data_IF_873632122828
#
_entry.id   IF_873632122828
#
_cell.length_a   1.000
_cell.length_b   1.000
_cell.length_c   1.000
_cell.angle_alpha   90.00
_cell.angle_beta   90.00
_cell.angle_gamma   90.00
#
_symmetry.space_group_name_H-M   'P 1'
#
loop_
_entity.id
_entity.type
_entity.pdbx_description
1 polymer ?
#
# COMPACT_ATOMS: atom_id res chain seq x y z
N UNK A 1 -15.38 -34.94 -32.95
CA UNK A 1 -16.19 -33.57 -32.41
C UNK A 1 -15.86 -32.53 -33.43
N UNK A 2 -17.37 -31.43 -32.95
CA UNK A 2 -17.89 -31.02 -34.78
C UNK A 2 -16.67 -29.60 -34.60
N UNK A 3 -16.35 -28.86 -35.42
CA UNK A 3 -15.94 -27.81 -35.67
C UNK A 3 -16.07 -26.65 -34.91
N UNK A 4 -17.51 -26.22 -34.47
CA UNK A 4 -18.35 -25.32 -33.47
C UNK A 4 -17.52 -25.63 -32.21
N UNK A 5 -17.36 -26.96 -31.97
CA UNK A 5 -17.06 -27.43 -30.08
C UNK A 5 -15.48 -27.01 -30.17
N UNK A 6 -15.31 -27.37 -31.28
CA UNK A 6 -13.11 -26.95 -31.31
C UNK A 6 -13.26 -25.59 -31.08
N UNK A 7 -13.57 -24.59 -31.88
CA UNK A 7 -13.31 -22.78 -31.75
C UNK A 7 -14.08 -22.86 -30.65
N UNK A 8 -15.46 -22.90 -29.94
CA UNK A 8 -15.44 -22.56 -28.94
C UNK A 8 -14.72 -22.80 -27.18
N UNK A 9 -13.94 -24.36 -27.40
CA UNK A 9 -13.07 -24.83 -26.62
C UNK A 9 -11.24 -23.44 -26.72
N UNK A 10 -11.35 -23.72 -27.76
CA UNK A 10 -10.29 -22.91 -28.17
C UNK A 10 -10.57 -21.08 -27.45
N UNK A 11 -11.27 -20.56 -28.64
CA UNK A 11 -11.64 -19.44 -27.65
C UNK A 11 -11.76 -19.35 -26.36
N UNK A 12 -12.13 -20.22 -25.78
CA UNK A 12 -12.61 -20.27 -23.94
C UNK A 12 -11.02 -20.98 -23.31
N UNK A 13 -10.33 -21.62 -23.87
CA UNK A 13 -9.41 -21.83 -23.67
C UNK A 13 -8.04 -20.26 -23.59
N UNK A 14 -8.13 -19.69 -25.13
CA UNK A 14 -7.56 -18.62 -24.80
C UNK A 14 -8.20 -17.13 -23.98
N UNK A 15 -9.01 -17.35 -24.06
CA UNK A 15 -10.10 -16.26 -23.22
C UNK A 15 -9.07 -16.43 -21.55
N UNK A 16 -9.50 -17.57 -21.07
CA UNK A 16 -8.99 -17.82 -19.47
C UNK A 16 -7.11 -17.56 -19.80
N UNK A 17 -6.69 -17.88 -20.53
CA UNK A 17 -5.06 -17.91 -20.26
C UNK A 17 -5.12 -16.38 -20.36
N UNK A 18 -5.23 -15.88 -21.34
CA UNK A 18 -5.34 -14.09 -21.23
C UNK A 18 -5.90 -13.54 -20.20
N UNK A 19 -6.75 -13.77 -19.60
CA UNK A 19 -7.29 -12.66 -18.29
C UNK A 19 -7.03 -13.80 -17.10
N UNK A 20 -6.26 -14.80 -17.03
CA UNK A 20 -5.61 -15.52 -16.11
C UNK A 20 -3.73 -15.02 -15.89
N UNK A 21 -3.29 -14.62 -17.33
CA UNK A 21 -2.19 -14.20 -17.37
C UNK A 21 -2.01 -12.67 -17.18
N UNK A 22 -3.11 -11.86 -17.40
CA UNK A 22 -3.19 -10.19 -16.95
C UNK A 22 -3.64 -10.12 -15.80
N UNK A 23 -4.01 -11.27 -15.00
CA UNK A 23 -4.71 -10.78 -13.29
C UNK A 23 -3.13 -11.20 -12.65
N UNK A 24 -2.46 -12.31 -13.00
CA UNK A 24 -1.63 -12.77 -12.76
C UNK A 24 -0.30 -11.59 -12.94
N UNK A 25 -0.40 -11.36 -13.76
CA UNK A 25 0.61 -9.92 -14.49
C UNK A 25 0.63 -8.88 -13.12
N UNK A 26 -1.04 -8.47 -13.07
CA UNK A 26 -0.77 -6.92 -12.19
C UNK A 26 -0.31 -7.65 -10.84
N UNK A 27 -0.67 -8.98 -10.26
CA UNK A 27 0.04 -9.08 -9.16
C UNK A 27 1.36 -9.49 -8.66
N UNK A 28 2.03 -10.27 -9.90
CA UNK A 28 3.40 -10.85 -9.83
C UNK A 28 4.43 -9.55 -10.40
N UNK A 29 3.70 -8.36 -11.28
CA UNK A 29 4.69 -7.61 -11.43
C UNK A 29 5.38 -6.64 -10.47
N UNK A 30 4.74 -5.82 -9.95
CA UNK A 30 4.86 -5.13 -8.24
C UNK A 30 5.77 -5.91 -8.00
N UNK A 31 5.66 -7.10 -7.74
CA UNK A 31 6.55 -7.66 -6.81
C UNK A 31 8.46 -7.73 -7.64
N UNK A 32 8.01 -8.14 -8.61
CA UNK A 32 9.77 -8.74 -9.62
C UNK A 32 10.02 -7.37 -9.85
N UNK A 33 9.60 -6.39 -10.03
CA UNK A 33 9.84 -4.93 -10.30
C UNK A 33 10.27 -3.76 -9.01
N UNK A 34 9.81 -4.82 -7.86
CA UNK A 34 10.10 -3.65 -6.74
C UNK A 34 11.65 -3.83 -6.19
N UNK A 35 12.07 -2.53 -6.20
CA UNK A 35 13.47 -2.56 -5.38
C UNK A 35 13.77 -2.77 -3.68
N UNK A 36 15.54 -3.58 -3.76
CA UNK A 36 15.60 -3.86 -2.45
C UNK A 36 14.87 -2.84 -1.05
N UNK A 37 14.40 -3.87 -0.81
CA UNK A 37 13.94 -2.84 0.67
C UNK A 37 14.63 -2.66 1.53
N UNK A 38 14.75 -1.48 2.57
CA UNK A 38 15.83 -0.62 3.43
C UNK A 38 16.05 -2.10 4.65
N UNK A 39 17.20 -2.23 4.53
CA UNK A 39 17.87 -3.33 5.59
C UNK A 39 16.95 -2.97 7.20
N UNK A 40 16.62 -3.47 7.70
CA UNK A 40 16.03 -3.63 9.14
C UNK A 40 16.56 -2.41 10.00
N UNK A 41 18.00 -2.90 10.79
CA UNK A 41 19.13 -1.97 11.00
C UNK A 41 18.56 -0.04 11.13
N UNK A 42 18.74 -0.23 9.35
CA UNK A 42 18.19 1.45 9.01
C UNK A 42 16.72 2.46 8.98
N UNK A 43 16.03 1.06 9.39
CA UNK A 43 14.66 1.48 9.47
C UNK A 43 14.82 1.84 11.20
N UNK A 44 15.43 0.47 11.85
CA UNK A 44 15.63 1.04 13.39
C UNK A 44 15.90 2.13 13.72
N UNK A 45 17.13 2.53 13.28
CA UNK A 45 18.15 3.68 13.33
C UNK A 45 17.30 4.73 13.46
N UNK A 46 15.87 5.44 12.25
CA UNK A 46 15.22 5.94 12.26
C UNK A 46 14.03 6.08 13.18
N UNK A 47 13.81 4.61 13.84
CA UNK A 47 12.69 4.65 15.01
C UNK A 47 13.23 5.77 16.41
N UNK A 48 14.58 5.72 16.06
CA UNK A 48 15.13 5.94 17.30
C UNK A 48 14.73 7.34 17.52
N UNK A 49 14.94 8.17 16.61
CA UNK A 49 14.92 9.57 16.41
C UNK A 49 13.14 9.96 16.21
N UNK A 50 12.45 8.79 15.75
CA UNK A 50 10.96 9.02 15.40
C UNK A 50 10.35 10.10 16.87
N UNK A 51 9.42 10.65 16.23
CA UNK A 51 8.58 11.20 16.89
C UNK A 51 7.30 10.91 17.54
N UNK A 52 6.98 10.48 16.59
CA UNK A 52 5.59 9.36 16.70
C UNK A 52 5.41 7.72 16.16
N UNK A 53 5.02 6.90 17.02
CA UNK A 53 4.94 5.76 16.63
C UNK A 53 3.45 5.27 16.17
N UNK A 54 2.93 4.52 15.16
CA UNK A 54 1.49 3.32 15.16
C UNK A 54 2.00 2.41 14.25
N UNK A 55 1.05 1.72 14.43
CA UNK A 55 0.83 0.28 14.23
C UNK A 55 0.04 -0.07 12.73
N UNK A 56 0.58 -0.47 11.37
CA UNK A 56 -0.79 -0.94 10.48
C UNK A 56 -0.99 -2.52 11.10
N UNK A 57 -2.35 -2.80 10.97
CA UNK A 57 -3.29 -3.76 11.44
C UNK A 57 -3.69 -4.49 10.44
N UNK A 58 -4.03 -5.78 10.35
CA UNK A 58 -4.81 -6.74 9.39
C UNK A 58 -6.09 -6.40 9.24
N UNK A 59 -6.60 -6.15 10.71
CA UNK A 59 -8.08 -6.00 10.87
C UNK A 59 -9.02 -4.95 10.91
N UNK A 60 -8.05 -3.65 9.94
CA UNK A 60 -9.49 -2.59 9.58
C UNK A 60 -10.45 -3.01 8.39
N UNK A 61 -11.47 -2.37 8.49
CA UNK A 61 -12.84 -2.54 8.11
C UNK A 61 -12.43 -2.82 6.57
N UNK A 62 -11.89 -2.48 5.39
CA UNK A 62 -11.48 -2.54 4.56
C UNK A 62 -10.25 -3.50 4.01
N UNK A 63 -9.91 -3.97 5.18
CA UNK A 63 -8.82 -5.19 4.98
C UNK A 63 -9.10 -6.21 4.45
N UNK A 64 -8.46 -6.71 3.75
CA UNK A 64 -8.70 -8.16 2.69
C UNK A 64 -7.69 -9.44 2.75
N UNK A 65 -7.94 -10.39 2.23
CA UNK A 65 -6.64 -11.27 1.55
C UNK A 65 -5.90 -10.72 0.51
N UNK A 66 -6.09 -9.62 -0.18
CA UNK A 66 -5.41 -9.18 -1.21
C UNK A 66 -4.93 -7.46 -0.68
N UNK A 67 -5.57 -6.61 0.16
CA UNK A 67 -5.50 -5.37 1.02
C UNK A 67 -5.36 -5.45 2.01
N UNK A 68 -3.76 -5.43 2.71
CA UNK A 68 -3.64 -5.00 4.24
C UNK A 68 -2.01 -4.72 4.03
N UNK A 69 -1.92 -4.52 5.61
CA UNK A 69 -0.24 -4.35 6.29
C UNK A 69 -0.79 -4.43 7.69
N UNK A 70 1.01 -5.42 7.84
CA UNK A 70 1.14 -5.44 9.34
C UNK A 70 2.67 -5.01 9.81
N UNK A 71 2.75 -4.23 11.43
CA UNK A 71 3.78 -3.98 11.31
C UNK A 71 4.14 -2.34 12.01
N UNK A 72 5.46 -1.70 12.34
CA UNK A 72 5.57 -0.65 13.34
C UNK A 72 5.49 0.56 12.16
N UNK A 73 5.21 1.53 12.80
CA UNK A 73 5.18 2.40 11.43
C UNK A 73 5.76 3.61 12.79
N UNK A 74 6.88 4.26 11.98
CA UNK A 74 7.74 5.39 12.27
C UNK A 74 7.85 6.71 12.21
N UNK A 75 7.09 7.50 12.74
CA UNK A 75 6.72 9.06 12.32
C UNK A 75 8.28 10.20 12.60
N UNK A 76 8.97 10.56 11.98
CA UNK A 76 10.06 11.93 12.06
C UNK A 76 9.58 12.98 11.09
N UNK A 77 10.47 14.10 11.52
CA UNK A 77 9.84 15.32 10.93
C UNK A 77 10.27 15.23 9.48
N UNK A 78 11.36 14.24 9.05
CA UNK A 78 11.84 14.55 8.11
C UNK A 78 11.34 12.73 6.79
N UNK A 79 11.32 11.99 7.72
CA UNK A 79 10.71 10.71 7.15
C UNK A 79 10.22 9.71 8.12
N UNK A 80 9.36 8.87 6.98
CA UNK A 80 8.32 7.99 7.55
C UNK A 80 9.18 6.82 7.25
N UNK A 81 9.10 5.57 8.50
CA UNK A 81 10.35 4.68 8.53
C UNK A 81 8.88 3.30 8.48
N UNK A 82 8.67 2.18 8.33
CA UNK A 82 8.17 1.25 8.41
C UNK A 82 8.61 -0.05 8.75
N UNK A 83 8.86 -1.06 9.41
CA UNK A 83 9.48 -2.32 9.96
C UNK A 83 7.76 -2.93 9.69
N UNK A 84 7.36 -4.22 8.39
CA UNK A 84 7.15 -5.02 8.90
C UNK A 84 6.60 -5.56 7.37
N UNK A 85 5.09 -5.94 6.55
CA UNK A 85 4.68 -6.24 5.60
C UNK A 85 3.55 -5.60 4.77
N UNK A 86 3.29 -5.65 4.25
CA UNK A 86 2.56 -4.90 3.05
C UNK A 86 2.01 -6.04 1.78
N UNK A 87 0.57 -6.18 2.03
CA UNK A 87 0.24 -6.96 0.57
C UNK A 87 0.72 -6.36 -0.77
N UNK A 88 1.21 -7.05 -1.96
CA UNK A 88 1.42 -6.62 -3.52
C UNK A 88 0.38 -5.52 -4.02
N UNK A 89 1.15 -4.41 -4.48
CA UNK A 89 0.09 -3.95 -5.67
C UNK A 89 1.22 -3.03 -6.23
N UNK A 90 0.73 -2.39 -7.28
CA UNK A 90 1.22 -1.94 -7.93
C UNK A 90 1.35 -0.20 -8.63
N UNK A 91 0.69 0.45 -7.40
CA UNK A 91 1.45 2.16 -7.43
C UNK A 91 0.21 2.32 -5.98
N UNK A 92 1.46 2.37 -4.77
CA UNK A 92 1.58 2.49 -3.45
C UNK A 92 1.73 4.00 -3.07
N UNK A 93 0.68 4.61 -2.64
CA UNK A 93 1.04 6.00 -2.38
C UNK A 93 0.96 6.39 -0.15
N UNK A 94 1.81 6.93 0.34
CA UNK A 94 1.75 7.40 1.68
C UNK A 94 1.05 8.53 2.07
N UNK A 95 -0.40 8.86 2.29
CA UNK A 95 -0.56 9.53 3.00
C UNK A 95 -0.92 9.98 4.56
N UNK A 96 -1.22 11.44 4.55
CA UNK A 96 -1.34 11.42 6.13
C UNK A 96 -2.64 12.25 6.38
N UNK A 97 -3.40 12.13 7.03
CA UNK A 97 -4.55 12.50 7.29
C UNK A 97 -4.85 12.94 8.38
N UNK A 98 -5.53 14.10 9.14
CA UNK A 98 -5.91 14.41 10.44
C UNK A 98 -7.09 13.64 10.78
N UNK A 99 -7.77 12.62 10.53
CA UNK A 99 -8.53 11.75 11.16
C UNK A 99 -8.24 10.37 10.84
N UNK A 100 -8.60 9.24 11.97
CA UNK A 100 -8.50 7.91 11.26
C UNK A 100 -9.43 7.55 10.49
N UNK A 101 -9.22 6.61 9.50
CA UNK A 101 -9.45 6.32 8.21
C UNK A 101 -9.31 4.86 8.04
N UNK A 102 -10.34 4.06 7.51
CA UNK A 102 -9.78 2.65 7.59
C UNK A 102 -10.90 2.08 6.13
N UNK A 103 -11.72 2.75 5.14
CA UNK A 103 -12.36 2.49 4.39
C UNK A 103 -11.85 3.33 2.91
N UNK A 104 -12.17 2.67 2.04
CA UNK A 104 -12.32 3.41 0.71
C UNK A 104 -12.93 4.79 0.51
N UNK A 105 -14.53 4.41 1.21
CA UNK A 105 -15.40 5.12 0.91
C UNK A 105 -14.99 6.65 2.09
N UNK A 106 -14.59 6.67 3.13
CA UNK A 106 -13.89 7.38 3.92
C UNK A 106 -12.84 8.10 3.35
N UNK A 107 -11.67 7.16 2.66
CA UNK A 107 -10.64 7.98 1.79
C UNK A 107 -11.11 8.80 1.07
N UNK A 108 -11.74 8.19 -0.28
CA UNK A 108 -12.11 9.19 -1.43
C UNK A 108 -13.19 10.22 -0.38
N UNK A 109 -14.14 10.26 0.57
CA UNK A 109 -14.91 11.92 0.97
C UNK A 109 -13.56 12.31 1.62
N UNK A 110 -12.48 12.07 1.79
CA UNK A 110 -11.72 13.23 2.85
C UNK A 110 -10.18 13.05 2.55
N UNK A 111 -10.37 12.70 0.79
CA UNK A 111 -8.93 12.96 0.24
C UNK A 111 -8.45 14.30 0.06
N UNK A 112 -9.08 15.29 0.17
CA UNK A 112 -9.15 17.09 -0.14
C UNK A 112 -8.34 17.11 1.28
N UNK A 113 -8.37 16.98 2.43
CA UNK A 113 -7.73 17.01 3.65
C UNK A 113 -7.05 16.76 3.91
N UNK A 114 -6.19 15.66 3.32
CA UNK A 114 -5.01 14.51 3.44
C UNK A 114 -3.91 15.36 2.58
N UNK A 115 -2.51 14.83 3.13
CA UNK A 115 -1.45 15.17 2.24
C UNK A 115 -0.71 13.96 1.51
N UNK A 116 -0.35 13.66 0.53
CA UNK A 116 0.54 13.00 0.08
C UNK A 116 1.30 13.32 0.63
N UNK A 117 2.47 11.80 0.60
CA UNK A 117 4.41 12.54 1.90
C UNK A 117 4.63 11.38 0.13
N UNK A 118 4.72 10.21 -0.39
CA UNK A 118 5.10 9.57 -1.09
C UNK A 118 5.01 8.48 -1.38
N UNK A 119 5.75 7.59 -2.53
CA UNK A 119 5.80 6.55 -2.92
C UNK A 119 6.04 5.75 -2.01
N UNK A 120 5.24 4.22 -1.91
CA UNK A 120 5.66 3.11 -1.10
C UNK A 120 6.23 2.22 -2.58
N UNK A 121 7.45 1.65 -2.34
CA UNK A 121 7.43 0.64 -3.28
C UNK A 121 8.07 -0.27 -3.40
N UNK A 122 8.78 -0.37 -1.97
CA UNK A 122 8.72 -2.15 -1.30
C UNK A 122 7.30 -2.18 -0.55
N UNK A 123 7.10 -3.88 -0.17
CA UNK A 123 6.30 -4.75 0.38
C UNK A 123 6.71 -5.15 1.36
N UNK A 124 7.61 -5.49 1.82
CA UNK A 124 8.63 -5.22 3.21
C UNK A 124 8.67 -4.05 3.90
N UNK A 125 9.79 -4.29 4.62
CA UNK A 125 10.11 -2.31 5.38
C UNK A 125 10.43 -1.60 4.45
N UNK A 126 9.67 -0.09 4.34
CA UNK A 126 9.99 0.92 3.41
C UNK A 126 10.25 2.17 4.43
N UNK A 127 10.54 3.03 3.80
CA UNK A 127 11.00 4.33 4.03
C UNK A 127 10.36 5.61 2.89
N UNK A 128 9.72 6.35 3.50
CA UNK A 128 9.63 7.79 2.77
C UNK A 128 9.81 9.02 3.27
N UNK A 129 10.27 10.02 2.64
CA UNK A 129 11.14 11.05 2.87
C UNK A 129 9.87 12.14 3.08
N UNK A 130 9.78 12.36 3.83
CA UNK A 130 9.03 13.73 4.05
C UNK A 130 9.37 14.85 3.88
N UNK A 131 8.22 15.47 2.49
CA UNK A 131 8.43 16.50 2.21
C UNK A 131 8.54 17.74 2.84
N UNK A 132 9.51 18.95 3.06
CA UNK A 132 9.54 20.02 3.85
C UNK A 132 8.43 20.94 4.18
N UNK A 133 7.27 20.68 3.02
CA UNK A 133 6.11 21.44 3.06
C UNK A 133 5.05 20.92 3.66
N UNK A 134 5.38 19.62 4.69
CA UNK A 134 4.37 18.56 5.36
C UNK A 134 4.96 18.57 6.71
N UNK A 135 4.09 19.01 7.75
CA UNK A 135 4.24 18.82 9.06
C UNK A 135 3.61 17.89 9.49
N UNK A 136 3.98 16.71 9.65
CA UNK A 136 3.48 15.23 10.53
C UNK A 136 2.97 15.49 11.62
N UNK A 137 2.97 16.76 12.57
CA UNK A 137 2.08 16.86 13.62
C UNK A 137 1.45 17.40 13.46
N UNK A 138 0.94 17.68 13.04
CA UNK A 138 -0.53 18.30 11.83
C UNK A 138 -1.91 17.36 11.51
N UNK A 139 -1.37 15.92 11.50
CA UNK A 139 -2.23 14.96 11.21
C UNK A 139 -1.73 13.68 12.31
N UNK A 140 -2.74 12.72 11.85
CA UNK A 140 -3.35 11.86 13.09
C UNK A 140 -2.89 10.40 12.73
N UNK A 141 -3.01 10.20 11.60
CA UNK A 141 -3.01 8.85 10.61
C UNK A 141 -2.70 8.89 9.51
N UNK A 142 -1.80 7.97 9.31
CA UNK A 142 -0.72 7.18 8.12
C UNK A 142 -1.39 6.40 7.32
N UNK A 143 -1.73 6.52 5.87
CA UNK A 143 -2.51 5.62 5.41
C UNK A 143 -1.73 4.80 3.75
N UNK A 144 -1.76 3.41 3.64
CA UNK A 144 -1.10 3.53 2.28
C UNK A 144 -2.51 3.14 1.33
N UNK A 145 -2.51 3.64 0.23
CA UNK A 145 -3.31 3.78 -0.87
C UNK A 145 -2.88 3.51 -2.02
N UNK A 146 -3.98 2.23 -2.66
CA UNK A 146 -3.74 2.15 -4.45
C UNK A 146 -3.81 3.01 -5.27
N UNK A 147 -3.35 4.04 -6.02
CA UNK A 147 -3.94 5.04 -6.60
C UNK A 147 -4.36 4.47 -7.65
N UNK A 148 -3.40 3.18 -8.09
CA UNK A 148 -3.98 3.06 -10.03
C UNK A 148 -5.36 1.85 -9.69
N UNK A 149 -5.98 1.51 -8.58
CA UNK A 149 -6.93 0.84 -8.52
C UNK A 149 -8.38 1.66 -7.56
N UNK A 150 -7.79 3.02 -6.47
CA UNK A 150 -8.40 3.09 -6.08
C UNK A 150 -8.80 2.23 -4.79
N UNK A 151 -7.79 1.75 -4.23
CA UNK A 151 -8.29 0.31 -3.13
C UNK A 151 -6.93 0.72 -1.63
N UNK A 152 -8.05 1.29 -0.48
CA UNK A 152 -7.33 1.08 0.68
C UNK A 152 -6.59 -0.06 1.08
N UNK A 153 -5.47 -0.10 1.79
CA UNK A 153 -4.45 -1.08 2.03
C UNK A 153 -4.40 -1.22 3.37
N UNK A 154 -4.44 0.00 3.95
CA UNK A 154 -3.87 -0.25 5.90
C UNK A 154 -3.90 1.36 6.24
N UNK A 155 -4.01 1.37 7.44
CA UNK A 155 -4.09 2.74 8.23
C UNK A 155 -3.56 2.27 9.59
N UNK A 156 -2.94 3.54 10.20
CA UNK A 156 -2.17 3.42 11.54
C UNK A 156 -2.50 4.74 12.05
N UNK A 157 -3.32 4.95 12.89
CA UNK A 157 -3.22 6.13 14.21
C UNK A 157 -2.13 6.13 14.79
N UNK A 158 -1.23 7.49 14.74
CA UNK A 158 -0.04 7.93 15.87
C UNK A 158 -0.23 8.74 16.58
N UNK A 159 -1.55 9.45 16.33
CA UNK A 159 -1.55 10.13 17.71
C UNK A 159 -3.14 10.12 18.23
#
# INVERSE_FOLDING_TARGET
MNKLVKTLLLVGTHGVAVGGGFALGIYLLPILTAPESPAVEVVRSTADVAQYKGEFRRDLADSDALHWGEGDLFIGPNSIAFEGRLAPGPDYRLYLSPKFIETEADFEANKSEMVQVGHVRTFENFMVAVPESVDPAKFTTAIVWCEAFGQFITAASYQ
#
